data_IF_399578424342
#
_entry.id   IF_399578424342
#
_cell.length_a   1.000
_cell.length_b   1.000
_cell.length_c   1.000
_cell.angle_alpha   90.00
_cell.angle_beta   90.00
_cell.angle_gamma   90.00
#
_symmetry.space_group_name_H-M   'P 1'
#
loop_
_entity.id
_entity.type
_entity.pdbx_description
1 polymer ?
#
# COMPACT_ATOMS: atom_id res chain seq x y z
N UNK A 1 11.61 20.13 6.71
CA UNK A 1 10.40 19.07 6.59
C UNK A 1 10.20 19.24 7.82
N UNK A 2 8.62 20.03 7.90
CA UNK A 2 8.06 19.43 10.03
C UNK A 2 7.79 17.92 9.48
N UNK A 3 7.72 17.68 10.63
CA UNK A 3 7.25 16.09 11.02
C UNK A 3 6.81 15.93 12.15
N UNK A 4 5.26 15.92 12.58
CA UNK A 4 4.56 15.59 14.25
C UNK A 4 4.29 14.03 14.21
N UNK A 5 5.13 13.40 15.84
CA UNK A 5 4.10 12.29 15.69
C UNK A 5 2.83 12.25 16.13
N UNK A 6 2.12 11.25 16.51
CA UNK A 6 0.60 11.39 16.37
C UNK A 6 0.33 10.20 16.25
N UNK A 7 -1.12 9.92 17.03
CA UNK A 7 -1.35 8.52 16.90
C UNK A 7 -2.77 8.52 16.60
N UNK A 8 -3.10 7.70 15.50
CA UNK A 8 -4.99 7.78 15.58
C UNK A 8 -5.71 6.49 16.03
N UNK A 9 -6.05 6.69 17.21
CA UNK A 9 -6.25 5.72 18.40
C UNK A 9 -5.20 5.05 18.91
N UNK A 10 -4.95 3.98 18.34
CA UNK A 10 -3.74 2.72 18.62
C UNK A 10 -2.67 2.93 17.63
N UNK A 11 -3.21 3.30 16.54
CA UNK A 11 -2.16 3.17 15.64
C UNK A 11 -1.14 4.26 15.28
N UNK A 12 0.37 4.36 15.52
CA UNK A 12 1.01 5.04 15.59
C UNK A 12 1.42 5.80 14.08
N UNK A 13 1.48 7.11 14.25
CA UNK A 13 1.46 7.83 12.83
C UNK A 13 2.45 8.98 12.66
N UNK A 14 2.58 9.29 11.35
CA UNK A 14 3.49 10.43 11.72
C UNK A 14 2.37 11.41 10.55
N UNK A 15 2.39 12.85 10.78
CA UNK A 15 1.69 14.19 10.19
C UNK A 15 3.48 14.80 9.65
N UNK A 16 3.33 14.76 8.31
CA UNK A 16 4.30 15.68 7.77
C UNK A 16 4.10 17.18 7.15
N UNK A 17 4.79 17.94 6.64
CA UNK A 17 4.14 19.15 5.82
C UNK A 17 3.69 20.26 7.08
N UNK A 18 3.32 21.27 6.58
CA UNK A 18 2.98 22.64 7.36
C UNK A 18 1.27 22.34 7.30
N UNK A 19 0.32 22.90 8.23
CA UNK A 19 -1.16 22.42 8.01
C UNK A 19 -1.40 23.35 6.58
N UNK A 20 -2.12 22.28 5.86
CA UNK A 20 -3.53 22.61 4.73
C UNK A 20 -4.74 21.96 5.06
N UNK A 21 -5.39 22.18 4.24
CA UNK A 21 -6.56 21.85 3.84
C UNK A 21 -6.88 20.74 2.41
N UNK A 22 -5.50 20.14 2.30
CA UNK A 22 -5.64 19.06 1.05
C UNK A 22 -4.52 18.27 1.93
N UNK A 23 -4.33 16.66 1.87
CA UNK A 23 -3.65 16.39 2.72
C UNK A 23 -3.70 14.81 1.80
N UNK A 24 -2.63 13.98 1.67
CA UNK A 24 -2.27 12.25 1.20
C UNK A 24 -2.71 11.41 2.58
N UNK A 25 -2.94 10.54 2.65
CA UNK A 25 -2.93 9.05 3.49
C UNK A 25 -1.38 8.59 2.78
N UNK A 26 -0.68 8.04 3.06
CA UNK A 26 0.24 7.48 2.87
C UNK A 26 0.39 5.82 3.27
N UNK A 27 0.29 4.76 3.06
CA UNK A 27 0.18 3.12 3.36
C UNK A 27 1.52 2.57 2.81
N UNK A 28 2.43 2.18 4.15
CA UNK A 28 3.82 1.26 2.93
C UNK A 28 3.19 0.21 2.84
N UNK A 29 4.21 -0.95 2.03
CA UNK A 29 4.17 -1.99 1.68
C UNK A 29 4.86 -2.71 2.92
N UNK A 30 5.10 -4.03 2.59
CA UNK A 30 5.58 -5.35 3.35
C UNK A 30 6.98 -4.98 3.98
N UNK A 31 7.41 -5.33 5.16
CA UNK A 31 8.62 -5.08 5.73
C UNK A 31 9.10 -3.90 5.37
N UNK A 32 8.41 -2.57 5.69
CA UNK A 32 8.76 -1.43 5.18
C UNK A 32 7.57 -0.76 6.57
N UNK A 33 7.73 0.62 6.85
CA UNK A 33 6.87 1.64 8.41
C UNK A 33 7.19 2.96 7.58
N UNK A 34 5.84 3.37 8.26
CA UNK A 34 5.79 4.82 8.39
C UNK A 34 6.97 5.82 7.98
N UNK A 35 8.08 5.68 8.35
CA UNK A 35 8.91 7.00 7.70
C UNK A 35 10.22 6.04 6.45
N UNK A 36 9.31 4.87 6.47
CA UNK A 36 10.43 4.25 4.86
C UNK A 36 10.54 5.72 3.95
N UNK A 37 11.41 5.37 2.91
CA UNK A 37 12.28 6.41 2.10
C UNK A 37 11.28 6.84 1.02
N UNK A 38 10.46 5.73 0.59
CA UNK A 38 9.27 6.30 -0.75
C UNK A 38 8.68 7.31 0.07
N UNK A 39 7.76 6.69 1.43
CA UNK A 39 7.07 7.60 2.24
C UNK A 39 7.92 9.47 1.86
N UNK A 40 8.86 9.18 2.88
CA UNK A 40 9.81 10.50 3.46
C UNK A 40 10.00 11.18 2.04
N UNK A 41 10.37 10.79 0.46
CA UNK A 41 9.96 11.39 -0.77
C UNK A 41 8.45 11.91 -1.04
N UNK A 42 7.79 11.28 -1.07
CA UNK A 42 6.51 11.55 -0.66
C UNK A 42 5.59 12.72 -0.31
N UNK A 43 6.47 12.55 0.93
CA UNK A 43 5.89 14.05 2.11
C UNK A 43 6.60 14.94 1.58
N UNK A 44 7.70 14.62 0.89
CA UNK A 44 8.26 16.04 0.59
C UNK A 44 7.72 16.33 -0.39
N UNK A 45 7.31 15.68 -1.95
CA UNK A 45 6.88 16.36 -2.86
C UNK A 45 5.46 16.95 -2.56
N UNK A 46 4.88 16.32 -1.34
CA UNK A 46 3.47 16.50 -1.49
C UNK A 46 3.48 18.05 -1.02
N UNK A 47 4.42 17.89 -0.05
CA UNK A 47 4.80 19.46 0.47
C UNK A 47 4.76 20.89 0.20
N UNK A 48 5.70 20.30 -1.56
CA UNK A 48 6.13 20.94 -1.81
C UNK A 48 4.80 21.45 -3.28
N UNK A 49 3.89 20.84 -2.92
CA UNK A 49 2.67 20.96 -3.96
C UNK A 49 1.40 21.71 -2.61
N UNK A 50 1.66 21.95 -1.74
CA UNK A 50 0.88 22.58 -0.49
C UNK A 50 -0.15 21.52 -0.01
N UNK A 51 0.72 20.05 -0.06
CA UNK A 51 -0.66 19.26 0.43
C UNK A 51 0.37 18.68 2.03
N UNK A 52 -0.48 18.03 3.71
CA UNK A 52 0.17 17.44 4.13
C UNK A 52 0.21 16.00 3.69
N UNK A 53 0.75 14.97 4.89
CA UNK A 53 1.01 13.60 4.57
C UNK A 53 0.57 12.86 5.71
N UNK A 54 -0.36 12.00 5.86
CA UNK A 54 -0.18 11.41 7.18
C UNK A 54 0.12 9.80 6.51
N UNK A 55 0.94 9.08 7.26
CA UNK A 55 1.83 7.80 7.54
C UNK A 55 1.18 6.72 8.28
N UNK A 56 1.56 6.06 8.48
CA UNK A 56 1.02 5.20 9.78
C UNK A 56 1.57 3.99 9.72
N UNK A 57 1.69 3.11 10.84
CA UNK A 57 2.30 1.73 11.16
C UNK A 57 1.21 0.93 10.48
N UNK A 58 1.54 0.03 9.69
CA UNK A 58 0.37 -1.16 9.43
C UNK A 58 0.71 -2.63 10.80
N UNK A 59 -0.29 -3.24 10.59
CA UNK A 59 0.05 -4.42 11.95
C UNK A 59 1.29 -4.76 11.74
N UNK A 60 2.11 -5.58 12.51
CA UNK A 60 3.48 -6.15 12.36
C UNK A 60 4.92 -5.33 11.87
N UNK A 61 4.42 -4.27 11.85
CA UNK A 61 5.09 -3.07 11.07
C UNK A 61 5.48 -2.13 11.78
N UNK A 62 6.75 -1.64 11.58
CA UNK A 62 7.35 -0.26 12.54
C UNK A 62 7.50 -0.30 13.68
N UNK A 63 6.66 0.74 14.64
CA UNK A 63 6.32 0.65 15.97
C UNK A 63 5.51 -0.09 16.30
N UNK A 64 5.12 -0.91 15.52
CA UNK A 64 3.89 -2.55 16.08
C UNK A 64 4.32 -3.94 15.79
N UNK A 65 5.73 -3.65 15.22
CA UNK A 65 6.87 -5.38 15.41
C UNK A 65 5.89 -6.34 16.59
N UNK A 66 6.43 -5.77 17.60
CA UNK A 66 5.39 -6.71 18.68
C UNK A 66 4.08 -6.62 19.49
N UNK A 67 3.01 -6.23 18.63
CA UNK A 67 1.93 -6.52 18.90
C UNK A 67 0.98 -7.58 18.48
N UNK A 68 -0.16 -7.69 19.03
CA UNK A 68 -0.27 -8.76 18.75
C UNK A 68 -1.26 -8.88 17.34
N UNK A 69 -2.13 -7.92 17.00
CA UNK A 69 -2.85 -7.39 15.99
C UNK A 69 -1.64 -8.03 14.76
N UNK A 70 -2.44 -9.44 13.87
CA UNK A 70 -1.63 -9.82 12.49
C UNK A 70 -1.86 -8.47 11.56
N UNK A 71 -1.07 -8.58 10.36
CA UNK A 71 -1.17 -7.99 9.22
C UNK A 71 -2.24 -8.88 8.50
N UNK A 72 -3.12 -8.84 8.15
CA UNK A 72 -4.35 -9.70 7.51
C UNK A 72 -5.52 -8.38 7.77
N UNK A 73 -6.52 -9.41 6.81
CA UNK A 73 -7.55 -7.94 6.05
C UNK A 73 -8.18 -7.52 7.17
N UNK A 74 -8.54 -8.10 7.76
CA UNK A 74 -9.49 -7.49 9.04
C UNK A 74 -8.85 -6.74 9.81
N UNK A 75 -7.82 -6.51 10.31
CA UNK A 75 -7.32 -5.83 11.37
C UNK A 75 -6.57 -4.40 10.63
N UNK A 76 -6.04 -4.71 9.30
CA UNK A 76 -5.51 -3.89 8.17
C UNK A 76 -6.70 -3.10 7.79
N UNK A 77 -7.94 -3.40 7.62
CA UNK A 77 -9.06 -2.82 6.98
C UNK A 77 -9.48 -1.77 7.75
N UNK A 78 -9.78 -2.78 9.28
CA UNK A 78 -10.43 -1.14 10.14
C UNK A 78 -9.13 -0.46 10.70
N UNK A 79 -8.28 -0.49 10.30
CA UNK A 79 -7.52 0.49 10.63
C UNK A 79 -6.97 1.87 9.49
N UNK A 80 -7.05 0.82 8.68
CA UNK A 80 -7.50 1.90 7.39
C UNK A 80 -8.75 3.22 7.73
N UNK A 81 -9.53 2.20 7.95
CA UNK A 81 -10.58 2.65 8.14
C UNK A 81 -10.79 4.41 8.95
N UNK A 82 -10.26 3.95 10.38
CA UNK A 82 -10.13 4.72 11.01
C UNK A 82 -8.87 5.66 10.97
N UNK A 83 -7.81 5.29 10.20
CA UNK A 83 -6.66 6.66 9.54
C UNK A 83 -7.55 7.60 8.69
N UNK A 84 -8.66 7.13 7.64
CA UNK A 84 -9.40 7.66 6.61
C UNK A 84 -10.32 8.80 7.09
N UNK A 85 -10.48 8.11 8.95
CA UNK A 85 -12.03 9.38 9.39
C UNK A 85 -10.81 10.30 9.95
N UNK A 86 -9.89 9.90 10.69
CA UNK A 86 -9.08 11.06 10.98
C UNK A 86 -8.52 12.02 9.75
N UNK A 87 -8.23 11.26 8.53
CA UNK A 87 -7.84 12.05 7.52
C UNK A 87 -8.80 13.17 6.72
N UNK A 88 -9.96 13.14 7.45
CA UNK A 88 -11.25 13.56 6.56
C UNK A 88 -11.88 14.75 7.47
N UNK A 89 -11.56 14.31 8.74
CA UNK A 89 -11.54 15.35 10.40
C UNK A 89 -10.42 16.65 9.68
N UNK A 90 -9.17 16.37 9.26
CA UNK A 90 -8.11 17.41 8.84
C UNK A 90 -8.38 18.28 7.57
N UNK A 91 -8.55 17.06 6.43
CA UNK A 91 -8.59 17.99 5.11
C UNK A 91 -9.84 17.90 4.63
N UNK A 92 -9.95 18.48 3.75
CA UNK A 92 -11.33 18.75 2.70
C UNK A 92 -10.91 17.60 1.99
N UNK A 93 -9.97 17.78 1.24
CA UNK A 93 -9.65 16.91 0.03
C UNK A 93 -8.38 16.11 0.77
N UNK A 94 -8.34 14.43 0.32
CA UNK A 94 -7.70 13.24 0.64
C UNK A 94 -7.53 12.69 -0.68
N UNK A 95 -6.00 12.55 -0.71
CA UNK A 95 -5.56 11.90 -1.54
C UNK A 95 -5.00 10.62 -1.18
N UNK A 96 -4.46 9.44 -1.94
CA UNK A 96 -3.90 8.48 -1.22
C UNK A 96 -2.52 7.89 -2.02
N UNK A 97 -1.78 7.74 -1.53
CA UNK A 97 -0.72 7.00 -1.83
C UNK A 97 -0.32 5.36 -1.48
N UNK A 98 -0.19 4.96 -1.75
CA UNK A 98 -0.08 3.20 -1.51
C UNK A 98 0.95 2.71 -1.47
N UNK A 99 1.89 2.15 -1.54
CA UNK A 99 3.18 0.92 -1.83
C UNK A 99 2.73 -0.81 -1.68
N UNK A 100 2.69 -1.06 -2.89
CA UNK A 100 2.85 -2.69 -3.03
C UNK A 100 1.64 -3.27 -1.97
N UNK A 101 1.57 -3.80 -0.71
CA UNK A 101 0.70 -4.69 0.24
C UNK A 101 -0.01 -3.47 0.46
N UNK A 102 0.31 -2.38 0.90
CA UNK A 102 -0.49 -1.13 1.54
C UNK A 102 -1.76 -0.58 0.15
N UNK A 103 -1.46 -1.23 -1.19
CA UNK A 103 -2.27 -0.98 -1.91
C UNK A 103 -3.57 -1.96 -2.24
N UNK A 104 -3.23 -3.11 -2.07
CA UNK A 104 -4.03 -4.20 -1.93
C UNK A 104 -4.99 -3.72 -0.83
N UNK A 105 -4.48 -3.46 0.37
CA UNK A 105 -5.13 -2.83 1.74
C UNK A 105 -6.39 -1.75 1.52
N UNK A 106 -5.77 -0.86 0.70
CA UNK A 106 -6.03 0.63 0.20
C UNK A 106 -7.34 0.02 -0.37
N UNK A 107 -7.45 -0.83 -1.31
CA UNK A 107 -8.50 -1.15 -2.77
C UNK A 107 -9.53 -1.57 -1.97
N UNK A 108 -9.42 -2.42 -0.97
CA UNK A 108 -10.31 -3.34 0.13
C UNK A 108 -10.48 -2.41 0.44
N UNK A 109 -10.60 -1.38 1.77
CA UNK A 109 -10.87 -0.41 2.78
C UNK A 109 -11.76 0.74 1.76
N UNK A 110 -11.42 1.64 0.69
CA UNK A 110 -11.49 2.68 0.35
C UNK A 110 -12.48 2.92 -1.21
N UNK A 111 -12.98 1.72 -1.52
CA UNK A 111 -13.64 1.93 -2.79
C UNK A 111 -14.24 3.11 -2.92
N UNK A 112 -15.11 3.60 -1.58
CA UNK A 112 -16.24 4.19 -1.78
C UNK A 112 -15.79 6.02 -0.54
N UNK A 113 -14.36 5.62 -0.60
CA UNK A 113 -13.54 6.90 0.35
C UNK A 113 -13.80 8.17 0.30
N UNK A 114 -14.24 8.38 -1.31
CA UNK A 114 -14.36 9.63 -1.83
C UNK A 114 -12.83 10.06 -1.96
N UNK A 115 -11.78 9.50 -2.14
CA UNK A 115 -10.89 10.05 -2.91
C UNK A 115 -10.53 10.85 -3.87
N UNK A 116 -9.52 12.19 -3.58
CA UNK A 116 -9.57 12.81 -5.16
C UNK A 116 -8.83 12.09 -6.16
N UNK A 117 -7.58 11.55 -6.02
CA UNK A 117 -6.71 10.29 -6.38
C UNK A 117 -6.12 9.53 -5.44
N UNK A 118 -5.58 8.80 -6.46
CA UNK A 118 -4.60 7.30 -5.77
C UNK A 118 -2.99 7.59 -6.35
N UNK A 119 -2.21 7.51 -6.02
CA UNK A 119 -0.90 7.21 -6.12
C UNK A 119 -0.71 5.84 -6.14
N UNK A 120 0.08 4.70 -6.57
CA UNK A 120 0.49 3.68 -7.01
C UNK A 120 1.87 3.03 -6.72
N UNK A 121 2.56 2.80 -6.09
CA UNK A 121 4.17 2.73 -6.30
C UNK A 121 4.18 0.93 -6.07
N UNK A 122 4.72 -0.04 -7.42
CA UNK A 122 4.72 -1.22 -7.77
C UNK A 122 3.23 -1.98 -6.95
N UNK A 123 2.09 -1.26 -7.20
CA UNK A 123 0.96 -2.14 -6.24
C UNK A 123 0.59 -3.69 -6.35
N UNK A 124 0.04 -4.13 -4.95
CA UNK A 124 -0.43 -5.41 -5.08
C UNK A 124 -1.59 -5.53 -5.02
N UNK A 125 -2.41 -5.93 -6.78
CA UNK A 125 -3.71 -5.49 -7.09
C UNK A 125 -4.26 -7.05 -6.91
N UNK A 126 -3.72 -7.76 -6.66
CA UNK A 126 -4.37 -9.35 -7.53
C UNK A 126 -3.72 -10.04 -5.84
N UNK A 127 -4.28 -10.27 -4.95
CA UNK A 127 -4.03 -11.43 -3.62
C UNK A 127 -3.68 -12.48 -3.90
N UNK A 128 -4.85 -12.89 -4.24
CA UNK A 128 -5.08 -14.05 -4.94
C UNK A 128 -3.84 -14.65 -5.61
N UNK A 129 -3.81 -14.02 -6.54
CA UNK A 129 -2.49 -14.32 -7.74
C UNK A 129 -1.41 -14.27 -6.13
N UNK A 130 -0.86 -13.14 -6.04
CA UNK A 130 0.02 -13.10 -4.91
C UNK A 130 0.81 -14.48 -4.20
N UNK A 131 -1.15 -15.10 -2.93
CA UNK A 131 -0.81 -16.04 -2.28
C UNK A 131 -0.44 -17.63 -3.14
N UNK A 132 -1.11 -17.31 -4.81
CA UNK A 132 -1.03 -18.72 -5.26
C UNK A 132 0.93 -18.99 -5.81
N UNK A 133 1.05 -17.78 -6.17
CA UNK A 133 2.40 -17.97 -6.70
C UNK A 133 3.43 -18.01 -5.20
N UNK A 134 2.93 -17.38 -3.65
CA UNK A 134 4.21 -18.03 -2.66
C UNK A 134 3.73 -19.20 -2.77
N UNK A 135 2.42 -19.97 -2.58
CA UNK A 135 1.91 -21.48 -2.76
C UNK A 135 2.94 -22.29 -3.36
N UNK A 136 2.93 -21.72 -5.06
CA UNK A 136 3.78 -22.70 -5.75
C UNK A 136 5.36 -22.50 -5.48
N UNK A 137 6.16 -21.53 -5.21
CA UNK A 137 7.38 -21.29 -5.02
C UNK A 137 8.16 -21.97 -3.74
N UNK A 138 7.00 -21.94 -2.33
CA UNK A 138 7.23 -22.50 -1.57
C UNK A 138 6.45 -24.38 -1.23
N UNK A 139 6.21 -24.72 -2.93
CA UNK A 139 5.29 -25.91 -2.77
C UNK A 139 4.19 -26.52 -1.52
N UNK A 140 3.84 -25.21 -1.42
CA UNK A 140 2.73 -25.58 -0.37
C UNK A 140 1.25 -25.50 -1.13
N UNK A 141 0.66 -27.12 -1.16
CA UNK A 141 -0.43 -27.31 -2.17
C UNK A 141 -1.60 -26.38 -0.88
N UNK A 142 -3.11 -26.18 -1.61
CA UNK A 142 -3.88 -25.37 -0.75
C UNK A 142 -4.28 -26.70 0.07
N UNK A 143 -4.46 -27.88 0.21
CA UNK A 143 -4.91 -29.12 1.10
C UNK A 143 -4.29 -28.83 2.08
N UNK A 144 -2.59 -28.40 1.98
CA UNK A 144 -1.76 -28.38 3.55
C UNK A 144 -2.05 -27.26 3.61
N UNK A 145 -2.29 -26.13 3.41
CA UNK A 145 -2.37 -24.96 4.28
C UNK A 145 -3.27 -25.17 5.00
N UNK A 146 -4.81 -25.80 4.00
CA UNK A 146 -6.65 -25.48 4.60
C UNK A 146 -6.03 -26.94 6.38
N UNK A 147 -5.34 -27.70 6.30
CA UNK A 147 -4.63 -28.41 7.26
C UNK A 147 -3.96 -28.41 8.17
N UNK A 148 -3.14 -27.22 7.84
CA UNK A 148 -2.08 -26.69 9.31
C UNK A 148 -2.65 -25.37 9.54
N UNK A 149 -3.29 -24.65 8.88
CA UNK A 149 -3.96 -23.14 8.87
C UNK A 149 -2.67 -22.30 8.90
N UNK A 150 -1.93 -22.13 8.84
CA UNK A 150 -0.49 -21.07 8.75
C UNK A 150 0.41 -21.89 8.36
N UNK A 151 1.22 -21.45 7.63
CA UNK A 151 2.49 -21.70 6.91
C UNK A 151 3.60 -20.94 7.34
N UNK A 152 4.54 -20.42 7.70
CA UNK A 152 5.92 -19.85 7.52
C UNK A 152 6.56 -19.86 6.57
N UNK A 153 6.91 -19.06 5.77
CA UNK A 153 7.42 -18.69 4.50
C UNK A 153 9.19 -18.22 4.73
N UNK A 154 9.96 -19.09 3.52
CA UNK A 154 11.57 -18.22 3.92
C UNK A 154 11.85 -17.02 3.73
N UNK A 155 10.76 -16.29 2.95
CA UNK A 155 10.27 -14.90 3.05
C UNK A 155 9.87 -14.44 3.92
N UNK A 156 9.48 -14.70 5.00
CA UNK A 156 9.74 -13.79 5.94
C UNK A 156 7.98 -13.74 6.28
N UNK A 157 7.22 -14.14 5.41
CA UNK A 157 6.01 -13.72 5.32
C UNK A 157 5.29 -15.06 5.81
N UNK A 158 3.69 -15.32 6.51
CA UNK A 158 3.41 -16.78 6.84
C UNK A 158 2.03 -16.70 6.08
N UNK A 159 2.06 -17.70 5.27
CA UNK A 159 0.70 -18.15 4.60
C UNK A 159 -0.41 -18.55 5.70
N UNK A 160 -1.49 -17.84 5.36
CA UNK A 160 -2.68 -18.29 6.23
C UNK A 160 -3.88 -18.49 5.21
N UNK A 161 -4.53 -19.60 6.01
CA UNK A 161 -5.57 -20.27 5.49
C UNK A 161 -6.79 -19.38 5.35
N UNK A 162 -7.37 -18.73 7.05
CA UNK A 162 -8.13 -17.73 6.72
C UNK A 162 -7.90 -16.39 5.86
N UNK A 163 -6.72 -16.35 5.58
CA UNK A 163 -6.39 -14.69 4.62
C UNK A 163 -6.55 -15.53 3.29
N UNK A 164 -6.16 -16.63 2.68
CA UNK A 164 -6.43 -16.93 1.45
C UNK A 164 -8.15 -17.39 0.89
N UNK A 165 -9.21 -17.42 2.12
CA UNK A 165 -9.56 -18.06 2.25
C UNK A 165 -10.90 -16.31 2.14
N UNK A 166 -10.31 -15.41 3.26
CA UNK A 166 -10.96 -13.58 2.75
C UNK A 166 -10.59 -13.29 1.61
N UNK A 167 -9.44 -13.53 0.83
CA UNK A 167 -9.17 -12.72 -0.20
C UNK A 167 -9.87 -13.29 -1.64
N UNK A 168 -10.22 -14.78 -1.31
CA UNK A 168 -11.08 -15.22 -2.14
C UNK A 168 -12.52 -14.57 -1.66
N UNK A 169 -13.40 -14.84 -0.80
CA UNK A 169 -14.85 -14.42 -0.72
C UNK A 169 -14.52 -12.61 -0.86
N UNK A 170 -13.52 -11.50 -0.95
CA UNK A 170 -13.99 -10.53 -1.50
C UNK A 170 -12.72 -10.20 -2.61
N UNK A 171 -13.13 -10.61 -3.35
CA UNK A 171 -12.54 -10.05 -4.41
C UNK A 171 -12.76 -8.20 -5.03
N UNK A 172 -11.43 -7.38 -5.17
CA UNK A 172 -11.30 -6.40 -5.91
C UNK A 172 -12.71 -6.03 -6.94
N UNK A 173 -13.85 -5.29 -6.46
CA UNK A 173 -14.67 -5.46 -8.01
C UNK A 173 -14.99 -3.40 -8.41
N UNK A 174 -14.71 -3.19 -7.59
CA UNK A 174 -14.57 -1.98 -7.45
C UNK A 174 -13.97 -0.67 -7.72
N UNK A 175 -13.38 0.39 -8.14
CA UNK A 175 -12.53 1.50 -7.65
C UNK A 175 -12.89 2.31 -8.78
N UNK A 176 -13.20 3.49 -8.33
CA UNK A 176 -13.53 4.83 -9.08
C UNK A 176 -12.54 5.81 -8.67
N UNK A 177 -11.16 5.64 -8.26
CA UNK A 177 -10.48 7.09 -7.86
C UNK A 177 -9.58 7.44 -9.41
N UNK A 178 -9.26 8.40 -8.98
CA UNK A 178 -8.25 8.65 -10.37
C UNK A 178 -6.94 7.86 -10.11
N UNK A 179 -6.06 6.99 -10.47
CA UNK A 179 -5.09 6.56 -9.71
C UNK A 179 -4.06 6.54 -11.20
N UNK A 180 -2.75 6.54 -10.52
CA UNK A 180 -1.70 6.97 -11.16
C UNK A 180 -0.71 5.85 -10.82
N UNK A 181 0.05 5.00 -11.73
CA UNK A 181 1.03 3.63 -11.30
C UNK A 181 2.52 3.73 -11.58
N UNK A 182 3.46 3.91 -10.72
CA UNK A 182 4.55 3.54 -11.40
C UNK A 182 4.68 2.12 -10.73
N UNK A 183 5.74 1.32 -11.55
CA UNK A 183 5.46 -0.14 -12.03
C UNK A 183 6.91 0.07 -12.27
N UNK A 184 7.42 -1.31 -11.27
CA UNK A 184 9.20 -1.90 -12.16
C UNK A 184 9.21 -2.81 -12.84
N UNK A 185 9.99 -2.07 -14.57
CA UNK A 185 9.88 -3.70 -15.44
C UNK A 185 10.15 -5.04 -14.91
N UNK A 186 11.23 -4.95 -13.91
CA UNK A 186 11.85 -6.28 -13.34
C UNK A 186 11.13 -6.72 -11.90
N UNK A 187 9.76 -6.24 -12.14
CA UNK A 187 9.04 -6.40 -10.57
C UNK A 187 8.68 -8.21 -10.80
N UNK A 188 9.28 -9.24 -9.80
CA UNK A 188 8.73 -10.33 -9.90
C UNK A 188 7.74 -10.51 -9.41
N UNK A 189 7.11 -9.81 -8.33
CA UNK A 189 6.12 -9.64 -7.12
C UNK A 189 4.84 -9.39 -7.42
N UNK A 190 4.49 -8.44 -8.02
CA UNK A 190 3.52 -7.57 -8.69
C UNK A 190 3.71 -7.93 -10.26
N UNK A 191 3.31 -9.10 -10.62
CA UNK A 191 3.14 -9.43 -12.13
C UNK A 191 2.66 -8.25 -13.10
N UNK A 192 2.99 -8.22 -14.25
CA UNK A 192 2.99 -7.15 -15.31
C UNK A 192 1.53 -6.99 -15.59
N UNK A 193 0.93 -8.23 -15.67
CA UNK A 193 -0.62 -8.48 -16.41
C UNK A 193 -1.18 -8.45 -15.44
N UNK A 194 -1.38 -8.79 -13.81
CA UNK A 194 -2.02 -8.12 -12.88
C UNK A 194 -2.41 -6.27 -12.90
N UNK A 195 -1.27 -5.74 -13.21
CA UNK A 195 -1.22 -4.29 -12.88
C UNK A 195 -1.82 -3.79 -14.46
N UNK A 196 -1.87 -4.47 -15.23
CA UNK A 196 -2.62 -4.05 -17.05
C UNK A 196 -3.79 -4.72 -16.78
N UNK A 197 -4.20 -5.26 -15.96
CA UNK A 197 -5.43 -6.03 -15.63
C UNK A 197 -6.54 -5.23 -15.11
N UNK A 198 -5.56 -4.17 -14.10
CA UNK A 198 -6.09 -3.22 -13.07
C UNK A 198 -6.43 -2.35 -13.87
N UNK A 199 -5.34 -1.56 -14.82
CA UNK A 199 -5.75 -0.29 -15.11
C UNK A 199 -6.48 -0.56 -16.69
N UNK A 200 -6.67 -1.69 -17.28
CA UNK A 200 -7.54 -2.12 -18.22
C UNK A 200 -9.20 -2.12 -17.43
N UNK A 201 -9.74 -2.64 -16.01
CA UNK A 201 -10.69 -2.61 -15.83
C UNK A 201 -11.21 -1.53 -14.94
N UNK A 202 -10.45 -0.57 -14.70
CA UNK A 202 -10.61 0.37 -13.45
C UNK A 202 -10.01 1.88 -14.06
N UNK A 203 -9.29 1.64 -15.27
CA UNK A 203 -8.63 2.89 -15.53
C UNK A 203 -7.86 3.26 -14.64
N UNK A 204 -6.96 4.99 -15.09
CA UNK A 204 -5.96 5.32 -14.99
C UNK A 204 -4.49 5.13 -15.57
N UNK A 205 -3.15 5.91 -15.21
CA UNK A 205 -1.86 5.93 -15.75
C UNK A 205 -1.33 5.18 -15.27
N UNK A 206 -0.63 4.24 -15.78
CA UNK A 206 0.55 3.45 -15.54
C UNK A 206 1.85 4.09 -16.35
N UNK A 207 2.77 3.97 -15.50
CA UNK A 207 4.07 4.25 -16.06
C UNK A 207 5.16 3.01 -15.47
N UNK A 208 5.71 2.30 -16.82
CA UNK A 208 6.97 1.43 -16.06
C UNK A 208 8.52 2.12 -16.51
N UNK A 209 9.02 1.92 -15.19
CA UNK A 209 10.29 2.11 -15.09
C UNK A 209 11.10 1.39 -15.67
N UNK A 210 12.26 1.27 -16.60
CA UNK A 210 13.28 0.32 -17.37
C UNK A 210 13.71 -0.22 -16.11
N UNK A 211 14.05 -1.45 -16.32
CA UNK A 211 15.23 -2.32 -15.56
C UNK A 211 14.94 -2.21 -13.97
N UNK A 212 13.86 -1.29 -13.69
CA UNK A 212 13.73 -1.37 -11.96
C UNK A 212 13.02 -2.84 -11.06
N UNK A 213 13.25 -3.01 -10.21
CA UNK A 213 12.91 -4.09 -9.17
C UNK A 213 11.69 -3.49 -8.43
N UNK A 214 11.23 -4.78 -7.86
CA UNK A 214 9.91 -4.31 -7.12
C UNK A 214 9.68 -3.10 -5.60
N UNK A 215 11.21 -3.23 -5.41
CA UNK A 215 11.58 -2.44 -4.01
C UNK A 215 12.62 -1.45 -4.64
N UNK A 216 11.78 -0.06 -4.70
CA UNK A 216 12.40 1.43 -4.89
C UNK A 216 13.36 1.70 -4.07
N UNK A 217 14.20 1.52 -3.86
CA UNK A 217 15.59 1.28 -3.34
C UNK A 217 16.85 1.95 -3.53
N UNK A 218 17.35 1.75 -4.93
CA UNK A 218 18.63 2.94 -5.57
C UNK A 218 18.31 4.12 -5.86
N UNK A 219 19.53 4.92 -5.90
CA UNK A 219 19.30 6.39 -6.38
C UNK A 219 18.30 6.73 -8.14
N UNK A 220 18.69 5.54 -8.70
CA UNK A 220 18.16 5.68 -9.96
C UNK A 220 16.43 5.99 -9.85
N UNK A 221 16.50 4.68 -8.73
CA UNK A 221 14.50 3.93 -8.66
C UNK A 221 14.01 5.62 -7.81
N UNK A 222 14.88 6.00 -6.90
CA UNK A 222 14.44 7.20 -5.80
C UNK A 222 13.91 8.15 -7.12
N UNK A 223 15.03 8.64 -7.84
CA UNK A 223 15.04 9.88 -8.56
C UNK A 223 13.83 9.63 -9.34
N UNK A 224 13.38 8.93 -9.94
CA UNK A 224 12.14 8.51 -11.08
C UNK A 224 11.34 8.15 -10.24
N UNK A 225 11.01 7.77 -8.99
CA UNK A 225 9.84 8.30 -8.21
C UNK A 225 9.86 9.51 -7.93
N UNK A 226 10.80 10.88 -7.49
CA UNK A 226 10.60 11.78 -7.35
C UNK A 226 9.84 12.73 -8.67
N UNK A 227 10.50 12.28 -9.50
CA UNK A 227 10.31 12.69 -11.06
C UNK A 227 8.59 12.63 -11.32
N UNK A 228 8.44 11.38 -10.81
CA UNK A 228 7.38 11.02 -10.84
C UNK A 228 6.06 11.63 -10.44
N UNK A 229 6.37 11.75 -9.60
CA UNK A 229 5.55 12.59 -8.08
C UNK A 229 5.34 13.95 -8.42
N UNK A 230 6.71 14.86 -8.97
CA UNK A 230 6.44 15.54 -9.87
C UNK A 230 5.45 16.07 -10.80
N UNK A 231 5.45 14.81 -12.18
CA UNK A 231 4.47 15.22 -12.66
C UNK A 231 2.83 14.66 -12.36
N UNK A 232 3.00 13.94 -11.59
CA UNK A 232 1.24 13.21 -10.79
C UNK A 232 0.51 14.08 -9.97
N UNK A 233 1.45 14.49 -8.97
CA UNK A 233 0.47 15.75 -8.06
C UNK A 233 0.60 16.88 -8.20
#
# INVERSE_FOLDING_TARGET
MTRQELKVGRIPALLWGDPSDRGIVAVHGSQSHKRDRVIEILARKAMEKGYQTLSFDLPEHGDRKNQSALCKPGPCIQDLNSVMDEAKTRWREVGLFANSLGAYFSLRAYPNAGLKRAFFLSPLVDMERMIQNMMDWFQVSEERLRREGEIPTPMGQTLYWDYYCDVRANPIEAWDVPTEILWGEQDELCERETVEAFVRRFGGGLEILKGAEHFFHTPIQLAALEDWLDQTL
#
